data_IF_395419120720
#
_entry.id   IF_395419120720
#
_cell.length_a   1.000
_cell.length_b   1.000
_cell.length_c   1.000
_cell.angle_alpha   90.00
_cell.angle_beta   90.00
_cell.angle_gamma   90.00
#
_symmetry.space_group_name_H-M   'P 1'
#
loop_
_entity.id
_entity.type
_entity.pdbx_description
1 polymer ?
#
# COMPACT_ATOMS: atom_id res chain seq x y z
N UNK A 1 17.93 -7.17 31.84
CA UNK A 1 17.73 -6.31 30.65
C UNK A 1 16.49 -5.91 30.08
N UNK A 2 15.81 -4.89 30.31
CA UNK A 2 14.39 -4.56 29.51
C UNK A 2 14.24 -3.10 29.37
N UNK A 3 14.23 -2.77 28.04
CA UNK A 3 14.42 -1.30 28.31
C UNK A 3 12.44 -1.03 27.50
N UNK A 4 12.34 0.18 28.43
CA UNK A 4 11.04 0.49 28.39
C UNK A 4 11.24 1.63 27.46
N UNK A 5 10.49 1.75 26.14
CA UNK A 5 10.52 2.58 24.97
C UNK A 5 9.20 3.50 25.67
N UNK A 6 9.37 4.70 26.12
CA UNK A 6 8.70 5.88 26.88
C UNK A 6 8.02 6.39 25.05
N UNK A 7 6.20 6.19 25.11
CA UNK A 7 6.32 6.87 24.03
C UNK A 7 5.65 8.27 24.79
N UNK A 8 5.85 9.23 24.27
CA UNK A 8 5.80 10.79 24.77
C UNK A 8 4.90 11.32 24.38
N UNK A 9 3.55 11.62 24.79
CA UNK A 9 2.21 12.56 24.25
C UNK A 9 3.06 13.92 24.39
N UNK A 10 2.64 14.48 23.31
CA UNK A 10 2.69 16.06 23.65
C UNK A 10 1.29 16.10 22.43
N UNK A 11 0.66 16.23 23.79
CA UNK A 11 -0.84 17.65 23.52
C UNK A 11 -0.42 18.46 23.80
N UNK A 12 -0.56 19.81 22.75
CA UNK A 12 -0.23 21.32 23.18
C UNK A 12 -1.55 21.44 22.18
N UNK A 13 -2.47 22.31 23.08
CA UNK A 13 -3.46 23.14 22.95
C UNK A 13 -3.63 24.14 22.00
N UNK A 14 -4.80 24.28 20.95
CA UNK A 14 -5.08 25.10 20.10
C UNK A 14 -5.22 26.71 20.77
N UNK A 15 -4.89 27.45 20.18
CA UNK A 15 -6.72 28.52 20.27
C UNK A 15 -7.31 28.56 18.82
N UNK A 16 -8.44 28.66 18.65
CA UNK A 16 -9.84 29.21 17.72
C UNK A 16 -8.94 30.02 16.62
N UNK A 17 -8.99 29.94 15.44
CA UNK A 17 -8.92 31.00 14.43
C UNK A 17 -9.42 30.45 13.06
N UNK A 18 -10.24 30.79 12.22
CA UNK A 18 -11.31 30.02 11.01
C UNK A 18 -9.89 30.59 9.98
N UNK A 19 -9.78 29.49 9.17
CA UNK A 19 -9.65 29.47 7.93
C UNK A 19 -9.91 28.22 7.03
N UNK A 20 -10.96 28.88 5.53
CA UNK A 20 -11.70 27.09 5.53
C UNK A 20 -10.40 26.76 4.18
N UNK A 21 -10.56 25.07 4.22
CA UNK A 21 -10.29 24.41 3.53
C UNK A 21 -8.67 24.46 2.91
N UNK A 22 -7.99 24.06 3.70
CA UNK A 22 -6.89 22.88 2.90
C UNK A 22 -6.97 22.06 3.47
N UNK A 23 -7.86 21.19 2.57
CA UNK A 23 -7.60 19.82 2.05
C UNK A 23 -5.98 19.06 2.69
N UNK A 24 -5.30 18.81 3.90
CA UNK A 24 -4.21 17.98 3.82
C UNK A 24 -4.55 17.04 2.87
N UNK A 25 -4.63 17.07 1.96
CA UNK A 25 -4.07 15.45 1.37
C UNK A 25 -3.49 14.59 1.74
N UNK A 26 -3.78 13.88 2.83
CA UNK A 26 -2.79 12.74 3.67
C UNK A 26 -3.02 11.54 2.65
N UNK A 27 -1.87 11.76 2.12
CA UNK A 27 -1.18 10.41 1.25
C UNK A 27 -2.20 9.13 1.72
N UNK A 28 -3.17 8.95 1.79
CA UNK A 28 -3.93 7.57 2.48
C UNK A 28 -2.74 6.37 2.25
N UNK A 29 -1.93 6.29 3.39
CA UNK A 29 -1.59 5.22 3.26
C UNK A 29 -1.57 3.92 3.60
N UNK A 30 -1.92 2.97 2.69
CA UNK A 30 -2.29 1.87 2.32
C UNK A 30 -1.42 1.07 3.24
N UNK A 31 -1.98 0.45 4.32
CA UNK A 31 -1.06 -0.12 5.05
C UNK A 31 0.05 -1.26 4.69
N UNK A 32 -0.61 -1.98 3.37
CA UNK A 32 0.32 -2.65 3.07
C UNK A 32 0.03 -2.95 1.45
N UNK A 33 0.93 -1.92 0.60
CA UNK A 33 1.33 -2.14 -0.68
C UNK A 33 1.47 -3.95 -1.16
N UNK A 34 0.91 -4.14 -2.42
CA UNK A 34 1.79 -5.79 -1.97
C UNK A 34 3.20 -5.68 -3.35
N UNK A 35 3.66 -6.85 -2.72
CA UNK A 35 5.33 -7.10 -3.22
C UNK A 35 5.63 -6.64 -4.59
N UNK A 36 6.25 -6.26 -5.10
CA UNK A 36 6.48 -6.38 -6.81
C UNK A 36 6.61 -8.12 -7.14
N UNK A 37 5.86 -8.23 -7.85
CA UNK A 37 6.04 -9.36 -8.73
C UNK A 37 7.52 -10.00 -9.55
N UNK A 38 7.84 -10.53 -9.10
CA UNK A 38 9.26 -11.36 -9.59
C UNK A 38 9.53 -11.88 -10.59
N UNK A 39 8.16 -12.74 -10.73
CA UNK A 39 7.96 -13.66 -12.15
C UNK A 39 9.24 -14.98 -11.49
N UNK A 40 8.68 -15.81 -10.50
CA UNK A 40 9.59 -17.50 -10.55
C UNK A 40 10.34 -17.63 -11.79
N UNK A 41 11.21 -17.76 -12.34
CA UNK A 41 12.03 -18.58 -13.80
C UNK A 41 11.83 -20.48 -13.74
N UNK A 42 12.22 -20.47 -12.34
CA UNK A 42 12.45 -22.15 -12.07
C UNK A 42 11.61 -22.95 -12.10
N UNK A 43 10.67 -22.51 -11.10
CA UNK A 43 9.75 -23.52 -10.41
C UNK A 43 8.47 -23.38 -11.30
N UNK A 44 7.86 -24.48 -12.08
CA UNK A 44 6.47 -24.22 -12.12
C UNK A 44 5.31 -24.25 -10.86
N UNK A 45 5.13 -25.10 -10.02
CA UNK A 45 4.77 -24.93 -9.16
C UNK A 45 4.69 -23.50 -8.32
N UNK A 46 5.62 -23.45 -7.28
CA UNK A 46 6.40 -22.20 -7.14
C UNK A 46 5.95 -20.85 -7.39
N UNK A 47 6.16 -21.06 -9.50
CA UNK A 47 5.59 -20.13 -10.14
C UNK A 47 3.80 -19.74 -9.45
N UNK A 48 3.59 -20.77 -10.16
CA UNK A 48 1.96 -20.69 -9.51
C UNK A 48 1.38 -20.25 -8.11
N UNK A 49 2.08 -20.75 -7.27
CA UNK A 49 2.01 -20.23 -5.58
C UNK A 49 2.25 -18.83 -5.58
N UNK A 50 3.14 -18.46 -5.75
CA UNK A 50 3.89 -17.09 -6.03
C UNK A 50 2.97 -16.16 -6.65
N UNK A 51 2.25 -16.42 -7.61
CA UNK A 51 0.88 -15.87 -8.79
C UNK A 51 0.29 -15.26 -7.67
N UNK A 52 -0.67 -16.71 -7.09
CA UNK A 52 -1.67 -16.78 -6.53
C UNK A 52 -1.69 -15.77 -4.70
N UNK A 53 -0.38 -16.06 -4.48
CA UNK A 53 -0.13 -14.94 -3.45
C UNK A 53 -0.07 -13.73 -3.96
N UNK A 54 0.48 -12.94 -4.62
CA UNK A 54 0.35 -11.97 -5.36
C UNK A 54 -1.21 -11.57 -5.80
N UNK A 55 -1.95 -12.36 -6.00
CA UNK A 55 -3.03 -11.66 -6.61
C UNK A 55 -3.87 -11.47 -5.36
N UNK A 56 -3.98 -12.62 -4.24
CA UNK A 56 -4.45 -12.61 -3.10
C UNK A 56 -4.04 -11.05 -2.75
N UNK A 57 -2.82 -10.78 -2.77
CA UNK A 57 -2.29 -9.31 -2.24
C UNK A 57 -2.80 -8.37 -2.80
N UNK A 58 -3.35 -8.31 -4.53
CA UNK A 58 -3.54 -7.26 -5.07
C UNK A 58 -5.43 -7.04 -4.45
N UNK A 59 -5.95 -7.97 -3.83
CA UNK A 59 -6.81 -8.03 -3.96
C UNK A 59 -7.75 -7.60 -2.84
N UNK A 60 -6.43 -7.52 -1.42
CA UNK A 60 -6.52 -6.88 -0.15
C UNK A 60 -6.33 -5.61 -0.88
N UNK A 61 -5.64 -5.29 -1.27
CA UNK A 61 -5.10 -3.77 -1.36
C UNK A 61 -6.50 -3.14 -2.30
N UNK A 62 -6.57 -3.58 -3.14
CA UNK A 62 -7.96 -2.90 -3.84
C UNK A 62 -9.64 -3.25 -2.63
N UNK A 63 -9.50 -3.71 -1.88
CA UNK A 63 -10.65 -3.86 -1.08
C UNK A 63 -10.29 -2.58 -0.11
N UNK A 64 -9.75 -2.72 0.43
CA UNK A 64 -9.09 -1.42 1.74
C UNK A 64 -9.22 -0.60 1.03
N UNK A 65 -9.03 -0.15 -0.04
CA UNK A 65 -9.42 1.49 -0.49
C UNK A 65 -10.04 1.57 -1.94
N UNK A 66 -11.53 1.11 -2.10
CA UNK A 66 -12.53 1.52 -2.87
C UNK A 66 -12.26 2.17 -3.50
N UNK A 67 -11.98 3.65 -2.94
CA UNK A 67 -12.25 4.74 -3.63
C UNK A 67 -10.69 4.92 -4.51
N UNK A 68 -10.00 4.33 -4.30
CA UNK A 68 -8.21 5.17 -5.44
C UNK A 68 -8.37 3.47 -6.03
N UNK A 69 -9.10 2.89 -5.78
CA UNK A 69 -9.58 1.05 -7.07
C UNK A 69 -11.12 1.48 -7.50
N UNK A 70 -11.62 2.34 -7.79
CA UNK A 70 -12.89 2.64 -8.29
C UNK A 70 -13.35 1.80 -9.74
N UNK A 71 -12.32 1.75 -10.10
CA UNK A 71 -12.43 1.81 -11.65
C UNK A 71 -11.12 0.56 -12.21
N UNK A 72 -11.71 -0.02 -13.21
CA UNK A 72 -10.66 -1.14 -13.41
C UNK A 72 -9.48 -0.82 -13.67
N UNK A 73 -9.41 0.54 -14.76
CA UNK A 73 -8.30 1.01 -15.36
C UNK A 73 -7.05 1.76 -14.31
N UNK A 74 -7.60 1.89 -13.08
CA UNK A 74 -6.58 1.52 -12.24
C UNK A 74 -6.06 0.81 -11.55
N UNK A 75 -6.33 -0.02 -11.27
CA UNK A 75 -6.53 -1.09 -10.94
C UNK A 75 -5.24 -1.67 -11.76
N UNK A 76 -5.86 -1.77 -13.11
CA UNK A 76 -4.68 -2.38 -14.49
C UNK A 76 -3.23 -1.85 -14.39
N UNK A 77 -3.59 -0.16 -13.77
CA UNK A 77 -2.11 0.80 -14.15
C UNK A 77 -1.48 0.23 -12.87
N UNK A 78 -2.09 0.15 -11.82
CA UNK A 78 -1.18 -0.39 -10.20
C UNK A 78 -0.62 -1.37 -10.26
N UNK A 79 -1.15 -2.43 -11.09
CA UNK A 79 -0.41 -4.17 -11.31
C UNK A 79 0.70 -4.02 -11.96
N UNK A 80 0.68 -3.23 -12.91
CA UNK A 80 1.76 -3.10 -14.01
C UNK A 80 2.55 -1.92 -13.48
N UNK A 81 2.80 -1.11 -12.59
CA UNK A 81 3.23 -0.45 -11.64
C UNK A 81 4.29 -1.45 -10.64
N UNK A 82 3.60 -2.85 -10.19
CA UNK A 82 4.13 -3.57 -9.40
C UNK A 82 5.11 -4.95 -10.24
N UNK A 83 4.84 -4.93 -11.47
CA UNK A 83 5.83 -5.63 -12.36
C UNK A 83 7.57 -5.72 -12.47
N UNK A 84 8.24 -6.08 -11.97
CA UNK A 84 9.55 -5.85 -11.84
C UNK A 84 10.14 -5.67 -13.08
N UNK A 85 10.32 -4.39 -13.04
CA UNK A 85 10.99 -3.91 -14.59
C UNK A 85 12.49 -4.74 -14.94
N UNK A 86 12.11 -5.94 -15.89
CA UNK A 86 13.56 -6.42 -16.20
C UNK A 86 14.03 -5.65 -16.93
N UNK A 87 15.32 -4.80 -16.49
CA UNK A 87 16.17 -4.22 -17.45
C UNK A 87 16.70 -5.19 -17.75
N UNK A 88 16.68 -5.95 -19.24
CA UNK A 88 17.75 -6.26 -19.68
C UNK A 88 18.61 -5.42 -20.60
#
# INVERSE_FOLDING_TARGET
MTQNFVFREQLDQSPIGANPAVSIYRPRQTTKNPELFKGEKTGLLNRQSKYEDWKMGLHICWKSDPAVFDTEQKKLLYMVSLLERTVR
#
